data_IF_129784982856
#
_entry.id   IF_129784982856
#
_cell.length_a   1.000
_cell.length_b   1.000
_cell.length_c   1.000
_cell.angle_alpha   90.00
_cell.angle_beta   90.00
_cell.angle_gamma   90.00
#
_symmetry.space_group_name_H-M   'P 1'
#
loop_
_entity.id
_entity.type
_entity.pdbx_description
1 polymer ?
#
# COMPACT_ATOMS: atom_id res chain seq x y z
N UNK A 1 9.29 9.11 18.48
CA UNK A 1 8.76 10.31 18.22
C UNK A 1 8.33 10.49 16.74
N UNK A 2 7.04 11.08 16.74
CA UNK A 2 6.22 10.81 15.20
C UNK A 2 6.18 12.46 15.08
N UNK A 3 6.60 12.17 14.10
CA UNK A 3 6.57 13.69 13.16
C UNK A 3 5.87 14.75 12.80
N UNK A 4 6.05 15.66 13.31
CA UNK A 4 4.98 16.67 13.17
C UNK A 4 4.70 17.33 11.22
N UNK A 5 3.60 18.25 11.24
CA UNK A 5 3.35 18.70 9.99
C UNK A 5 4.50 19.52 9.95
N UNK A 6 5.52 20.22 10.03
CA UNK A 6 6.86 21.09 10.01
C UNK A 6 8.09 19.95 9.56
N UNK A 7 7.88 18.89 10.59
CA UNK A 7 8.98 17.68 9.73
C UNK A 7 8.88 17.26 8.90
N UNK A 8 7.45 16.40 8.45
CA UNK A 8 6.78 16.20 7.55
C UNK A 8 7.44 16.91 6.14
N UNK A 9 7.26 18.11 6.09
CA UNK A 9 7.73 19.14 5.04
C UNK A 9 8.91 19.42 5.29
N UNK A 10 9.89 19.41 5.94
CA UNK A 10 11.15 19.81 6.15
C UNK A 10 11.28 18.37 5.58
N UNK A 11 11.19 16.99 5.51
CA UNK A 11 11.88 15.67 5.02
C UNK A 11 11.76 15.45 3.58
N UNK A 12 10.47 16.34 2.99
CA UNK A 12 10.09 16.03 1.77
C UNK A 12 11.21 17.30 1.07
N UNK A 13 11.17 18.22 1.68
CA UNK A 13 12.01 19.37 0.70
C UNK A 13 13.66 19.14 0.53
N UNK A 14 14.37 18.44 1.99
CA UNK A 14 15.54 17.66 1.99
C UNK A 14 15.73 16.37 1.21
N UNK A 15 14.40 15.61 0.43
CA UNK A 15 14.32 14.78 -0.36
C UNK A 15 14.76 13.38 0.60
N UNK A 16 15.00 13.13 2.41
CA UNK A 16 15.14 12.50 3.07
C UNK A 16 13.85 11.55 2.78
N UNK A 17 12.36 12.17 2.24
CA UNK A 17 11.41 11.46 2.65
C UNK A 17 10.43 11.77 0.91
N UNK A 18 10.10 11.05 0.16
CA UNK A 18 10.23 10.79 -1.17
C UNK A 18 8.30 10.35 -0.93
N UNK A 19 6.95 11.93 -1.49
CA UNK A 19 6.11 11.09 -1.57
C UNK A 19 5.50 12.01 -3.06
N UNK A 20 4.54 10.73 -3.69
CA UNK A 20 4.64 11.54 -4.94
C UNK A 20 2.95 11.17 -5.66
N UNK A 21 2.43 11.54 -5.56
CA UNK A 21 2.13 12.92 -5.74
C UNK A 21 2.30 13.30 -4.06
N UNK A 22 2.79 15.05 -4.08
CA UNK A 22 2.76 15.49 -2.83
C UNK A 22 1.55 16.56 -3.33
N UNK A 23 0.90 16.59 -2.13
CA UNK A 23 -0.20 17.99 -1.80
C UNK A 23 -0.15 18.05 -0.52
N UNK A 24 0.10 19.89 -0.13
CA UNK A 24 0.40 20.04 1.01
C UNK A 24 -0.80 20.16 1.46
N UNK A 25 -2.65 20.50 1.02
CA UNK A 25 -3.56 20.51 1.43
C UNK A 25 -4.27 19.33 2.11
N UNK A 26 -3.04 18.05 1.93
CA UNK A 26 -3.28 16.64 2.77
C UNK A 26 -2.40 16.08 3.65
N UNK A 27 -1.72 17.49 3.80
CA UNK A 27 -1.04 17.68 5.33
C UNK A 27 -1.47 18.00 6.62
N UNK A 28 -2.01 16.85 7.55
CA UNK A 28 -2.74 16.98 8.66
C UNK A 28 -1.05 17.52 9.97
N UNK A 29 -1.47 17.93 11.14
CA UNK A 29 -0.39 17.64 12.51
C UNK A 29 0.50 17.25 12.60
N UNK A 30 0.21 15.74 12.24
CA UNK A 30 1.23 14.46 12.74
C UNK A 30 1.38 13.17 11.41
N UNK A 31 0.25 14.06 10.20
CA UNK A 31 -0.59 12.95 9.72
C UNK A 31 -0.57 13.14 7.86
N UNK A 32 0.13 12.31 6.91
CA UNK A 32 -0.66 13.14 5.69
C UNK A 32 -1.60 11.89 4.99
N UNK A 33 -2.83 12.74 4.33
CA UNK A 33 -3.66 11.73 4.21
C UNK A 33 -3.20 11.55 3.00
N UNK A 34 -4.01 9.81 2.53
CA UNK A 34 -3.57 9.71 1.26
C UNK A 34 -4.52 9.23 0.26
N UNK A 35 -4.95 9.08 -1.03
CA UNK A 35 -5.60 8.44 -1.78
C UNK A 35 -5.95 7.29 -2.14
N UNK A 36 -7.41 6.72 -3.07
CA UNK A 36 -7.65 5.28 -2.99
C UNK A 36 -6.96 5.58 -4.40
N UNK A 37 -6.26 4.55 -5.01
CA UNK A 37 -5.77 4.38 -6.71
C UNK A 37 -7.28 3.53 -7.47
N UNK A 38 -7.67 3.75 -8.32
CA UNK A 38 -8.29 2.82 -9.76
C UNK A 38 -8.15 1.65 -9.27
N UNK A 39 -7.03 0.74 -8.97
CA UNK A 39 -6.94 -0.43 -9.29
C UNK A 39 -7.21 -1.27 -7.67
N UNK A 40 -7.90 -2.12 -7.82
CA UNK A 40 -8.15 -2.57 -6.56
C UNK A 40 -8.04 -4.54 -7.05
N UNK A 41 -7.70 -5.43 -6.65
CA UNK A 41 -7.28 -6.84 -6.42
C UNK A 41 -8.81 -7.25 -6.08
N UNK A 42 -9.00 -7.98 -6.23
CA UNK A 42 -10.24 -9.08 -5.99
C UNK A 42 -10.22 -10.79 -5.97
N UNK A 43 -10.34 -11.05 -5.23
CA UNK A 43 -10.45 -12.71 -4.95
C UNK A 43 -11.41 -13.50 -5.68
N UNK A 44 -10.81 -14.41 -6.59
CA UNK A 44 -12.13 -14.86 -7.50
C UNK A 44 -11.95 -16.60 -7.01
N UNK A 45 -12.57 -16.21 -5.54
CA UNK A 45 -12.88 -17.56 -4.96
C UNK A 45 -13.61 -18.56 -5.18
N UNK A 46 -13.84 -18.46 -6.12
CA UNK A 46 -14.67 -19.91 -7.34
C UNK A 46 -13.78 -20.37 -7.83
N UNK A 47 -12.61 -20.34 -8.30
CA UNK A 47 -11.75 -20.56 -9.65
C UNK A 47 -10.75 -21.63 -8.70
N UNK A 48 -10.50 -21.98 -6.96
CA UNK A 48 -9.60 -22.52 -6.38
C UNK A 48 -10.55 -23.15 -5.19
N UNK A 49 -10.63 -24.43 -4.99
CA UNK A 49 -10.88 -25.04 -3.90
C UNK A 49 -10.37 -24.89 -2.77
N UNK A 50 -8.64 -24.14 -2.64
CA UNK A 50 -7.68 -23.73 -1.52
C UNK A 50 -6.77 -23.34 -2.50
N UNK A 51 -6.32 -22.71 -1.37
CA UNK A 51 -4.89 -21.80 -1.59
C UNK A 51 -3.62 -23.03 -0.69
N UNK A 52 -3.16 -22.90 -1.56
CA UNK A 52 -1.69 -24.01 -1.55
C UNK A 52 -0.43 -22.47 -1.39
N UNK A 53 -0.02 -22.58 -0.19
CA UNK A 53 0.68 -21.31 -0.01
C UNK A 53 2.55 -21.80 -0.80
N UNK A 54 2.58 -22.93 -0.97
CA UNK A 54 4.02 -23.46 -1.55
C UNK A 54 3.98 -23.52 -3.38
N UNK A 55 3.06 -22.92 -3.47
CA UNK A 55 2.79 -23.02 -5.45
C UNK A 55 2.15 -21.85 -5.73
N UNK A 56 3.02 -21.24 -6.92
CA UNK A 56 2.67 -19.62 -7.41
C UNK A 56 1.01 -20.41 -7.90
N UNK A 57 0.34 -19.33 -7.41
CA UNK A 57 -0.92 -19.47 -7.54
C UNK A 57 -1.86 -18.25 -8.37
N UNK A 58 -2.42 -17.87 -8.89
CA UNK A 58 -3.03 -16.39 -9.66
C UNK A 58 -4.61 -16.40 -8.67
N UNK A 59 -5.01 -16.62 -7.81
CA UNK A 59 -6.08 -16.31 -7.06
C UNK A 59 -6.90 -15.09 -6.77
N UNK A 60 -5.96 -13.94 -7.16
CA UNK A 60 -6.74 -12.58 -7.46
C UNK A 60 -6.32 -11.61 -8.62
N UNK A 61 -7.44 -11.30 -9.39
CA UNK A 61 -7.28 -10.37 -10.79
C UNK A 61 -7.50 -8.73 -10.18
N UNK A 62 -6.50 -8.35 -10.79
CA UNK A 62 -6.98 -6.59 -10.57
C UNK A 62 -7.67 -6.39 -11.75
N UNK A 63 -8.76 -5.40 -10.70
CA UNK A 63 -9.62 -5.19 -11.69
C UNK A 63 -9.35 -3.25 -11.50
N UNK A 64 -9.59 -2.45 -12.66
CA UNK A 64 -9.52 -0.98 -12.78
C UNK A 64 -10.85 -0.22 -12.89
N UNK A 65 -11.32 0.32 -12.28
CA UNK A 65 -12.30 1.07 -11.85
C UNK A 65 -12.33 2.26 -12.76
N UNK A 66 -11.08 2.70 -13.25
CA UNK A 66 -11.20 4.00 -13.76
C UNK A 66 -11.15 5.39 -12.67
N UNK A 67 -10.52 6.41 -13.36
CA UNK A 67 -10.25 7.99 -13.00
C UNK A 67 -11.65 7.95 -11.76
N UNK A 68 -13.05 8.24 -12.61
CA UNK A 68 -14.14 8.61 -12.01
C UNK A 68 -15.06 6.98 -11.77
N UNK A 69 -14.52 5.92 -11.65
CA UNK A 69 -15.46 4.79 -11.20
C UNK A 69 -15.34 4.94 -9.31
N UNK A 70 -16.03 3.84 -9.08
CA UNK A 70 -16.66 3.48 -7.60
C UNK A 70 -16.43 1.92 -7.76
N UNK A 71 -16.26 1.55 -6.85
CA UNK A 71 -16.56 0.05 -6.33
C UNK A 71 -17.43 0.00 -5.28
N UNK A 72 -17.90 -1.58 -4.92
CA UNK A 72 -18.42 -1.73 -3.83
C UNK A 72 -17.74 -2.61 -3.19
N UNK A 73 -17.90 -2.42 -1.33
CA UNK A 73 -17.30 -3.29 -0.70
C UNK A 73 -17.95 -3.96 0.22
N UNK A 74 -18.21 -5.04 0.95
CA UNK A 74 -18.97 -5.68 1.78
C UNK A 74 -18.67 -6.26 2.96
N UNK A 75 -17.45 -4.84 3.38
CA UNK A 75 -16.97 -5.25 4.95
C UNK A 75 -17.17 -5.50 6.13
N UNK A 76 -19.14 -4.77 6.10
CA UNK A 76 -19.56 -4.37 7.12
C UNK A 76 -20.75 -5.18 7.21
N UNK A 77 -21.75 -4.43 7.89
CA UNK A 77 -23.73 -4.73 7.59
C UNK A 77 -24.29 -4.07 6.33
N UNK A 78 -23.55 -2.75 6.16
CA UNK A 78 -24.10 -2.19 4.97
C UNK A 78 -22.88 -2.22 3.72
N UNK A 79 -23.54 -2.63 2.65
CA UNK A 79 -22.11 -2.28 1.48
C UNK A 79 -22.12 -1.14 1.28
N UNK A 80 -20.71 -0.66 0.86
CA UNK A 80 -19.95 0.39 1.43
C UNK A 80 -19.00 0.88 -0.12
N UNK A 81 -19.51 1.85 -0.77
CA UNK A 81 -19.29 2.47 -2.07
C UNK A 81 -18.10 3.22 -2.07
N UNK A 82 -17.33 2.85 -2.61
CA UNK A 82 -15.68 3.44 -2.61
C UNK A 82 -15.21 4.15 -4.33
N UNK A 83 -14.73 5.31 -4.24
CA UNK A 83 -14.73 6.23 -5.56
C UNK A 83 -13.75 6.12 -5.81
N UNK A 84 -12.49 5.66 -6.76
CA UNK A 84 -10.83 6.07 -7.16
C UNK A 84 -10.63 7.92 -6.98
N UNK A 85 -9.39 7.73 -6.40
CA UNK A 85 -9.07 9.48 -6.02
C UNK A 85 -9.91 9.88 -4.40
N UNK A 86 -10.39 9.35 -3.73
CA UNK A 86 -11.15 9.34 -2.50
C UNK A 86 -10.03 9.62 -1.46
N UNK A 87 -10.11 10.43 -0.63
CA UNK A 87 -9.01 9.90 1.07
C UNK A 87 -9.57 9.30 1.24
N UNK A 88 -8.52 8.13 1.72
CA UNK A 88 -9.23 6.47 2.47
C UNK A 88 -8.59 6.29 3.30
N UNK A 89 -7.59 7.35 3.54
CA UNK A 89 -6.78 7.27 4.87
C UNK A 89 -5.84 8.02 5.04
N UNK A 90 -4.67 7.80 6.29
CA UNK A 90 -3.62 8.80 6.60
C UNK A 90 -1.68 7.98 6.97
N UNK A 91 -1.18 8.45 7.07
CA UNK A 91 -0.10 7.65 7.32
C UNK A 91 0.63 8.57 8.62
N UNK A 92 1.27 7.83 9.57
CA UNK A 92 1.82 8.94 10.27
C UNK A 92 3.20 8.40 10.59
N UNK A 93 4.35 9.49 10.30
CA UNK A 93 5.83 8.63 10.63
C UNK A 93 6.05 8.68 11.95
N UNK A 94 7.24 7.49 12.23
CA UNK A 94 7.79 7.88 13.29
C UNK A 94 9.49 7.44 13.19
N UNK A 95 10.02 8.23 14.10
CA UNK A 95 11.61 8.29 14.21
C UNK A 95 11.70 6.80 15.02
N UNK A 96 12.59 5.87 14.14
CA UNK A 96 13.56 4.85 14.85
C UNK A 96 14.39 5.68 15.69
N UNK A 97 15.21 4.61 16.53
CA UNK A 97 16.18 5.02 17.97
C UNK A 97 17.60 5.11 17.28
N UNK A 98 17.69 4.73 15.89
CA UNK A 98 19.27 4.29 14.90
C UNK A 98 19.16 3.84 13.15
N UNK A 99 19.41 4.06 12.34
CA UNK A 99 19.62 3.62 11.46
C UNK A 99 19.17 2.04 11.59
N UNK A 100 18.09 1.56 10.19
CA UNK A 100 18.38 0.19 10.30
C UNK A 100 19.34 -0.22 9.56
N UNK A 101 20.10 -1.71 9.88
CA UNK A 101 21.13 -2.20 9.93
C UNK A 101 20.81 -3.29 8.11
N UNK A 102 19.83 -2.99 8.23
CA UNK A 102 19.42 -4.29 6.75
C UNK A 102 18.02 -3.49 6.27
N UNK A 103 17.84 -2.08 5.55
CA UNK A 103 16.42 -1.52 5.48
C UNK A 103 15.70 -2.70 4.20
N UNK A 104 14.32 -2.81 4.01
CA UNK A 104 13.89 -3.55 3.30
C UNK A 104 14.41 -3.16 1.79
N UNK A 105 14.52 -4.18 1.24
CA UNK A 105 14.74 -4.21 -0.57
C UNK A 105 16.61 -4.43 -0.58
N UNK A 106 16.93 -4.72 0.64
CA UNK A 106 18.56 -5.49 0.80
C UNK A 106 18.23 -6.35 -0.32
N UNK A 107 19.46 -7.06 -0.35
CA UNK A 107 19.76 -8.49 -0.84
C UNK A 107 19.64 -9.60 -0.05
N UNK A 108 20.19 -8.87 1.43
CA UNK A 108 19.92 -10.09 2.29
C UNK A 108 18.66 -10.46 2.84
N UNK A 109 17.18 -9.72 2.94
CA UNK A 109 16.34 -9.78 3.11
C UNK A 109 15.28 -10.52 2.09
N UNK A 110 15.84 -10.82 0.95
CA UNK A 110 14.88 -11.35 0.44
C UNK A 110 13.82 -10.29 -0.07
N UNK A 111 13.43 -9.34 0.17
CA UNK A 111 11.89 -8.14 0.03
C UNK A 111 11.37 -8.51 -1.43
N UNK A 112 10.20 -8.82 -1.21
CA UNK A 112 9.31 -9.34 -2.55
C UNK A 112 8.34 -8.10 -3.12
N UNK A 113 8.36 -6.83 -2.32
CA UNK A 113 7.78 -5.96 -2.60
C UNK A 113 8.36 -4.42 -2.93
N UNK A 114 9.54 -4.30 -3.22
CA UNK A 114 10.32 -3.25 -3.54
C UNK A 114 9.93 -3.03 -4.82
N UNK A 115 9.35 -1.50 -5.00
CA UNK A 115 9.22 -0.76 -6.16
C UNK A 115 7.67 -1.09 -6.90
N UNK A 116 6.58 -1.58 -5.95
CA UNK A 116 5.51 -1.89 -6.37
C UNK A 116 4.70 -0.54 -6.79
N UNK A 117 4.00 -0.60 -7.75
CA UNK A 117 3.25 0.24 -8.00
C UNK A 117 1.84 0.08 -8.22
N UNK A 118 1.09 -0.99 -7.67
CA UNK A 118 -0.40 -1.63 -7.58
C UNK A 118 -0.64 -2.61 -7.04
N UNK A 119 -1.62 -3.25 -6.67
CA UNK A 119 -1.85 -4.54 -5.52
C UNK A 119 -1.31 -5.94 -6.77
N UNK A 120 -0.01 -5.68 -6.38
CA UNK A 120 0.92 -7.22 -6.44
C UNK A 120 -0.06 -8.55 -5.95
N UNK A 121 0.06 -9.65 -7.13
CA UNK A 121 -0.31 -10.13 -6.69
C UNK A 121 0.76 -11.02 -5.44
N UNK A 122 0.35 -11.70 -4.57
CA UNK A 122 1.32 -12.67 -3.28
C UNK A 122 2.83 -13.41 -4.12
N UNK A 123 3.27 -13.11 -3.48
CA UNK A 123 4.38 -14.24 -3.76
C UNK A 123 5.09 -14.46 -2.27
N UNK A 124 4.46 -15.08 -1.81
CA UNK A 124 4.25 -16.05 -0.19
C UNK A 124 5.53 -17.41 -0.54
N UNK A 125 4.75 -18.21 -1.84
CA UNK A 125 5.37 -18.64 -2.45
C UNK A 125 7.08 -19.02 -2.70
N UNK A 126 7.58 -17.99 -2.63
CA UNK A 126 8.77 -17.55 -2.83
C UNK A 126 9.56 -18.46 -1.54
N UNK A 127 8.92 -18.69 -0.36
CA UNK A 127 9.82 -18.85 0.71
C UNK A 127 9.56 -20.56 1.09
N UNK A 128 8.90 -21.11 0.35
CA UNK A 128 8.84 -22.31 0.15
C UNK A 128 10.04 -22.88 -0.39
N UNK A 129 10.41 -22.26 -1.55
CA UNK A 129 11.80 -22.15 -2.71
C UNK A 129 13.56 -22.26 -2.08
N UNK A 130 13.74 -22.08 -0.58
CA UNK A 130 14.64 -22.00 0.33
C UNK A 130 15.13 -23.14 0.51
#
# INVERSE_FOLDING_TARGET
MILSDKDILKRVKDKSLKIEPFDRKMLQPSTIDFHLDSKISVFDNWQTGMIDLAKKQDVSRVVDIGKKGSFIIHISRLPIKLYAGMRIGQLAFIMMSSPVMTPYGSKKLGSKYQNQKGPTASKIWQDFRK
#
